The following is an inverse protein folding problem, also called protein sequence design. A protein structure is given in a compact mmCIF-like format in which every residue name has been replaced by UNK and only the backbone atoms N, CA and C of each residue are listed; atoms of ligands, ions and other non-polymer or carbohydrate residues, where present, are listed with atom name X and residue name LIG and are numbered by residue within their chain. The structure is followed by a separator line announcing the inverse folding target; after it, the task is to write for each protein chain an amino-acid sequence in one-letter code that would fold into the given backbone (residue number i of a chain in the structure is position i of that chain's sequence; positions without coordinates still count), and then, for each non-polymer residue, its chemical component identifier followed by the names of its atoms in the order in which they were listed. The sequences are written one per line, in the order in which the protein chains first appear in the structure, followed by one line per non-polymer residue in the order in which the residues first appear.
data_IF_847015497420
#
_entry.id   IF_847015497420
#
_cell.length_a   1.000
_cell.length_b   1.000
_cell.length_c   1.000
_cell.angle_alpha   90.00
_cell.angle_beta   90.00
_cell.angle_gamma   90.00
#
_symmetry.space_group_name_H-M   'P 1'
#
loop_
_entity.id
_entity.type
_entity.pdbx_description
1 polymer ?
#
# COMPACT_ATOMS: atom_id res chain seq x y z
N UNK A 1 -33.01 48.36 31.37
CA UNK A 1 -32.59 46.81 32.02
C UNK A 1 -32.29 45.85 30.86
N UNK A 2 -31.55 46.20 29.82
CA UNK A 2 -31.61 45.65 28.17
C UNK A 2 -30.40 46.08 27.72
N UNK A 3 -29.00 45.76 28.76
CA UNK A 3 -27.62 46.16 27.88
C UNK A 3 -26.82 45.43 28.59
N UNK A 4 -27.25 44.09 29.49
CA UNK A 4 -26.27 43.32 30.50
C UNK A 4 -26.14 42.16 29.64
N UNK A 5 -27.04 42.20 28.41
CA UNK A 5 -27.29 40.75 27.46
C UNK A 5 -26.48 40.77 26.08
N UNK A 6 -25.69 41.63 26.15
CA UNK A 6 -24.91 41.84 24.49
C UNK A 6 -23.36 42.06 24.52
N UNK A 7 -23.03 41.63 25.92
CA UNK A 7 -21.40 41.84 26.34
C UNK A 7 -21.55 40.18 26.32
N UNK A 8 -22.01 39.25 26.82
CA UNK A 8 -21.68 38.14 27.32
C UNK A 8 -21.90 37.06 25.76
N UNK A 9 -22.01 37.79 24.86
CA UNK A 9 -22.24 36.86 23.64
C UNK A 9 -20.93 37.13 22.41
N UNK A 10 -19.65 37.90 23.09
CA UNK A 10 -18.46 38.74 22.98
C UNK A 10 -17.43 37.87 22.69
N UNK A 11 -17.66 37.53 24.02
CA UNK A 11 -16.89 36.29 25.18
C UNK A 11 -16.53 34.76 24.47
N UNK A 12 -17.29 34.49 23.23
CA UNK A 12 -17.32 33.08 23.04
C UNK A 12 -15.89 33.06 22.10
N UNK A 13 -14.56 32.90 23.28
CA UNK A 13 -13.30 32.40 22.47
C UNK A 13 -13.70 31.15 21.20
N UNK A 14 -13.10 32.23 19.97
CA UNK A 14 -12.92 31.50 18.52
C UNK A 14 -12.16 30.07 19.23
N UNK A 15 -12.29 29.50 18.80
CA UNK A 15 -11.64 27.78 19.35
C UNK A 15 -10.57 28.16 18.69
N UNK A 16 -9.77 28.21 19.20
CA UNK A 16 -7.95 28.46 19.08
C UNK A 16 -8.36 27.49 17.65
N UNK A 17 -8.00 27.83 16.62
CA UNK A 17 -7.96 27.63 14.96
C UNK A 17 -6.90 26.25 14.88
N UNK A 18 -7.49 24.96 15.30
CA UNK A 18 -5.98 24.22 14.91
C UNK A 18 -5.39 23.82 14.18
N UNK A 19 -4.16 24.43 13.22
CA UNK A 19 -3.33 24.50 12.13
C UNK A 19 -3.86 23.06 11.83
N UNK A 20 -3.72 23.25 10.41
CA UNK A 20 -3.97 21.74 9.87
C UNK A 20 -3.01 20.94 9.52
N UNK A 21 -1.81 20.92 9.93
CA UNK A 21 -0.69 20.36 9.87
C UNK A 21 -0.42 19.71 11.33
N UNK A 22 -1.07 19.91 12.33
CA UNK A 22 -1.52 19.62 13.81
C UNK A 22 -2.69 18.51 13.49
N UNK A 23 -3.79 19.32 12.84
CA UNK A 23 -4.89 17.97 12.41
C UNK A 23 -4.76 17.06 11.79
N UNK A 24 -3.39 16.69 10.76
CA UNK A 24 -3.51 15.51 10.33
C UNK A 24 -1.93 14.76 10.80
N UNK A 25 -1.50 15.38 11.96
CA UNK A 25 -0.29 14.82 12.31
C UNK A 25 -1.15 13.65 13.69
N UNK A 26 -2.61 14.69 13.68
CA UNK A 26 -3.01 13.93 15.03
C UNK A 26 -4.11 12.67 14.29
N UNK A 27 -4.65 12.98 13.23
CA UNK A 27 -5.06 12.20 12.26
C UNK A 27 -4.97 10.33 12.11
N UNK A 28 -3.52 10.25 12.23
CA UNK A 28 -3.05 9.16 11.71
C UNK A 28 -4.51 7.68 12.39
N UNK A 29 -4.25 6.86 11.16
CA UNK A 29 -4.31 5.58 11.87
C UNK A 29 -3.96 4.45 12.62
N UNK A 30 -4.35 4.00 13.93
CA UNK A 30 -3.41 3.98 14.81
C UNK A 30 -4.37 1.83 15.46
N UNK A 31 -3.71 1.02 14.86
CA UNK A 31 -4.44 -0.44 16.02
C UNK A 31 -2.89 -0.70 16.60
N UNK A 32 -3.28 -1.00 17.96
CA UNK A 32 -2.16 -1.96 18.33
C UNK A 32 -3.06 -2.98 19.34
N UNK A 33 -2.05 -3.85 19.61
CA UNK A 33 -2.77 -5.30 20.22
C UNK A 33 -3.14 -6.53 20.07
N UNK A 34 -3.18 -7.73 20.43
CA UNK A 34 -3.65 -9.02 19.64
C UNK A 34 -5.33 -8.85 19.34
N UNK A 35 -6.24 -8.22 20.01
CA UNK A 35 -7.85 -8.42 20.29
C UNK A 35 -7.37 -7.20 18.67
N UNK A 36 -6.99 -6.26 18.38
CA UNK A 36 -7.10 -5.82 17.34
C UNK A 36 -6.24 -6.33 16.10
N UNK A 37 -5.52 -6.88 15.93
CA UNK A 37 -4.68 -8.07 14.91
C UNK A 37 -6.09 -9.36 14.69
N UNK A 38 -6.57 -9.97 15.76
CA UNK A 38 -7.55 -11.26 15.45
C UNK A 38 -9.07 -10.31 14.92
N UNK A 39 -8.88 -8.99 15.00
CA UNK A 39 -10.35 -8.84 14.85
C UNK A 39 -11.31 -9.67 13.50
N UNK A 40 -12.19 -10.36 13.48
CA UNK A 40 -13.23 -10.56 12.54
C UNK A 40 -13.15 -9.67 11.50
N UNK A 41 -13.54 -8.20 11.90
CA UNK A 41 -13.83 -6.82 10.85
C UNK A 41 -12.48 -5.89 10.83
N UNK A 42 -11.20 -6.78 10.89
CA UNK A 42 -10.20 -5.60 11.13
C UNK A 42 -10.71 -4.59 9.73
N UNK A 43 -10.35 -3.61 9.81
CA UNK A 43 -10.22 -2.49 8.99
C UNK A 43 -9.02 -2.29 7.76
N UNK A 44 -9.17 -2.86 7.04
CA UNK A 44 -7.94 -2.32 6.07
C UNK A 44 -7.76 -1.35 5.46
N UNK A 45 -6.60 -0.89 6.30
CA UNK A 45 -5.88 0.28 5.53
C UNK A 45 -5.65 0.35 3.90
N UNK A 46 -5.83 1.42 3.23
CA UNK A 46 -4.84 1.57 1.78
C UNK A 46 -3.94 2.17 1.32
N UNK A 47 -2.86 1.80 0.53
CA UNK A 47 -1.84 2.85 0.43
C UNK A 47 -2.05 3.10 -1.34
N UNK A 48 -2.03 4.25 -1.82
CA UNK A 48 -2.11 4.14 -3.20
C UNK A 48 -1.43 5.87 -3.89
N UNK A 49 -0.73 5.77 -4.72
CA UNK A 49 -0.52 7.04 -5.78
C UNK A 49 -0.49 6.61 -7.28
N UNK A 50 0.19 7.39 -8.00
CA UNK A 50 0.63 6.89 -9.48
C UNK A 50 -0.37 6.04 -10.09
N UNK A 51 -1.82 5.27 -9.56
CA UNK A 51 -2.69 4.31 -10.42
C UNK A 51 -2.22 3.27 -9.54
N UNK A 52 -1.51 2.84 -8.53
CA UNK A 52 -0.83 1.76 -8.19
C UNK A 52 -1.74 1.93 -6.44
N UNK A 53 -2.62 0.77 -6.15
CA UNK A 53 -2.97 0.88 -4.74
C UNK A 53 -3.38 -0.74 -4.14
N UNK A 54 -2.50 -0.39 -2.78
CA UNK A 54 -2.67 -1.51 -2.09
C UNK A 54 -3.43 -1.59 -0.78
N UNK A 55 -4.31 -2.50 -0.70
CA UNK A 55 -4.84 -2.56 0.60
C UNK A 55 -4.15 -3.94 1.24
N UNK A 56 -3.71 -3.50 2.27
CA UNK A 56 -2.55 -3.76 3.18
C UNK A 56 -2.94 -4.55 4.43
N UNK A 57 -2.49 -5.83 4.60
CA UNK A 57 -3.49 -6.64 5.22
C UNK A 57 -2.24 -6.64 6.97
N UNK A 58 -3.16 -7.27 7.79
CA UNK A 58 -2.38 -6.52 9.48
C UNK A 58 -0.53 -6.90 9.07
N UNK A 59 -0.43 -7.92 8.72
CA UNK A 59 0.93 -8.48 8.60
C UNK A 59 1.32 -7.22 7.91
N UNK A 60 0.84 -6.53 6.53
CA UNK A 60 1.84 -6.27 5.71
C UNK A 60 2.12 -6.19 4.12
N UNK A 61 0.82 -7.56 3.92
CA UNK A 61 0.86 -7.86 2.54
C UNK A 61 -0.80 -8.48 2.40
N UNK A 62 -0.48 -9.10 1.18
CA UNK A 62 -1.57 -8.95 0.83
C UNK A 62 -2.42 -10.62 0.76
N UNK A 63 -1.66 -11.07 1.18
CA UNK A 63 -1.66 -12.76 2.16
C UNK A 63 -0.87 -12.52 3.03
N UNK A 64 -1.22 -13.88 3.86
CA UNK A 64 -2.45 -14.01 4.39
C UNK A 64 -3.09 -13.01 4.72
N UNK A 65 -4.45 -12.62 4.69
CA UNK A 65 -6.02 -11.63 5.50
C UNK A 65 -5.69 -11.60 7.05
N UNK A 66 -6.20 -11.14 8.02
CA UNK A 66 -6.60 -10.58 8.72
C UNK A 66 -6.63 -12.63 9.94
N UNK A 67 -6.25 -13.13 10.68
CA UNK A 67 -6.41 -14.40 10.80
C UNK A 67 -7.48 -15.05 11.46
N UNK A 68 -9.03 -13.90 11.43
CA UNK A 68 -9.82 -14.33 12.06
C UNK A 68 -11.42 -13.68 10.69
N UNK A 69 -10.97 -13.34 9.97
CA UNK A 69 -11.77 -12.84 8.64
C UNK A 69 -12.93 -14.23 8.03
N UNK A 70 -13.62 -14.46 8.64
CA UNK A 70 -14.65 -15.09 7.72
C UNK A 70 -15.80 -14.35 7.62
N UNK A 71 -15.78 -13.71 6.33
CA UNK A 71 -16.74 -12.52 6.27
C UNK A 71 -18.06 -13.50 5.51
N UNK A 72 -19.13 -13.56 6.70
CA UNK A 72 -19.98 -14.13 6.16
C UNK A 72 -21.20 -13.15 5.33
N UNK A 73 -20.40 -12.38 4.32
CA UNK A 73 -21.42 -11.88 3.58
C UNK A 73 -20.48 -11.91 2.06
N UNK A 74 -21.11 -11.41 1.17
CA UNK A 74 -20.95 -11.48 -0.18
C UNK A 74 -19.74 -10.83 -0.58
N UNK A 75 -19.40 -9.49 -0.03
CA UNK A 75 -18.57 -8.41 -0.20
C UNK A 75 -17.01 -9.29 0.77
N UNK A 76 -15.97 -9.59 0.27
CA UNK A 76 -14.98 -9.67 0.78
C UNK A 76 -13.84 -8.93 1.04
N UNK A 77 -13.99 -7.91 2.10
CA UNK A 77 -12.86 -6.91 2.48
C UNK A 77 -11.28 -7.03 2.65
N UNK A 78 -11.41 -7.85 1.54
CA UNK A 78 -9.45 -8.72 1.58
C UNK A 78 -8.41 -7.69 1.42
N UNK A 79 -7.03 -7.44 1.61
CA UNK A 79 -5.89 -7.09 1.37
C UNK A 79 -5.90 -7.48 -0.48
N UNK A 80 -5.37 -6.84 -1.20
CA UNK A 80 -5.04 -6.48 -2.46
C UNK A 80 -4.13 -5.74 -2.76
N UNK A 81 -3.73 -5.64 -4.24
CA UNK A 81 -2.62 -5.31 -5.03
C UNK A 81 -3.40 -4.93 -6.06
N UNK A 82 -3.74 -3.30 -6.63
CA UNK A 82 -4.33 -3.29 -7.78
C UNK A 82 -3.40 -2.26 -8.45
N UNK A 83 -3.63 -2.16 -9.85
CA UNK A 83 -3.28 -0.89 -10.77
C UNK A 83 -4.01 -0.54 -11.98
N UNK A 84 -3.96 0.97 -11.83
CA UNK A 84 -5.18 1.58 -13.08
C UNK A 84 -5.46 0.89 -14.78
N UNK A 85 -4.55 0.04 -14.71
CA UNK A 85 -4.37 -0.62 -16.13
C UNK A 85 -4.36 -2.27 -16.14
N UNK A 86 -4.62 -3.09 -15.13
CA UNK A 86 -5.49 -4.11 -14.74
C UNK A 86 -6.75 -4.18 -14.95
N UNK A 87 -7.03 -4.37 -16.19
CA UNK A 87 -8.82 -4.42 -16.92
C UNK A 87 -8.72 -5.74 -17.84
N UNK A 88 -9.99 -6.22 -18.06
CA UNK A 88 -10.46 -6.71 -19.15
C UNK A 88 -10.53 -6.00 -20.50
N UNK A 89 -11.02 -6.68 -21.23
CA UNK A 89 -12.19 -5.96 -22.67
C UNK A 89 -13.32 -5.44 -22.12
N UNK A 90 -13.71 -6.07 -21.35
CA UNK A 90 -15.59 -5.89 -20.50
C UNK A 90 -15.35 -4.62 -19.51
N UNK A 91 -14.59 -4.17 -19.48
CA UNK A 91 -14.54 -3.01 -18.50
C UNK A 91 -14.04 -3.63 -16.74
N UNK A 92 -14.01 -4.72 -16.66
CA UNK A 92 -13.69 -5.17 -15.43
C UNK A 92 -12.09 -5.32 -14.77
N UNK A 93 -12.14 -4.57 -13.10
CA UNK A 93 -10.81 -4.47 -12.80
C UNK A 93 -10.72 -6.02 -12.16
N UNK A 94 -9.40 -6.43 -12.46
CA UNK A 94 -8.76 -7.49 -11.59
C UNK A 94 -7.96 -7.34 -10.98
N UNK A 95 -7.26 -8.49 -10.16
CA UNK A 95 -6.16 -8.84 -9.07
C UNK A 95 -5.68 -9.88 -9.57
N UNK A 96 -4.41 -9.52 -10.55
CA UNK A 96 -3.37 -10.72 -10.85
C UNK A 96 -2.75 -11.41 -10.02
N UNK A 97 -2.40 -10.37 -8.72
CA UNK A 97 -1.08 -11.08 -8.33
C UNK A 97 -1.63 -10.75 -6.98
N UNK A 98 -1.18 -11.80 -6.07
CA UNK A 98 -0.82 -11.68 -4.34
C UNK A 98 -0.02 -11.55 -4.07
N UNK A 99 0.75 -10.67 -3.11
CA UNK A 99 1.76 -11.09 -2.45
C UNK A 99 1.59 -11.44 -1.33
N UNK A 100 2.83 -12.32 -0.93
CA UNK A 100 2.65 -13.27 0.48
C UNK A 100 4.09 -12.96 1.06
N UNK A 101 4.35 -12.67 2.47
CA UNK A 101 5.60 -12.35 3.09
C UNK A 101 5.98 -13.11 4.44
N UNK A 102 6.90 -13.56 4.62
CA UNK A 102 7.24 -14.18 6.26
C UNK A 102 8.51 -15.34 6.08
N UNK A 103 8.48 -15.98 6.70
CA UNK A 103 9.58 -16.97 7.23
C UNK A 103 9.18 -18.69 6.96
N UNK A 104 10.46 -19.17 6.31
CA UNK A 104 10.29 -20.61 6.13
C UNK A 104 9.54 -20.80 4.71
N UNK A 105 9.43 -22.23 4.73
CA UNK A 105 9.21 -22.87 3.63
C UNK A 105 7.34 -21.99 2.94
N UNK A 106 6.59 -22.19 4.09
CA UNK A 106 5.19 -21.26 4.39
C UNK A 106 5.07 -19.88 3.71
N UNK A 107 6.36 -19.39 4.10
CA UNK A 107 6.14 -18.35 4.25
C UNK A 107 4.94 -17.27 4.92
N UNK A 108 4.73 -17.77 6.57
CA UNK A 108 3.73 -17.57 7.29
C UNK A 108 4.92 -16.45 8.28
N UNK A 109 4.02 -15.63 8.62
CA UNK A 109 4.29 -13.91 9.11
C UNK A 109 4.99 -15.06 10.90
N UNK A 110 4.90 -15.89 11.06
CA UNK A 110 5.16 -16.94 12.80
C UNK A 110 3.93 -16.68 13.46
N UNK A 111 4.01 -17.27 14.41
CA UNK A 111 3.22 -16.95 15.86
C UNK A 111 3.11 -15.28 16.10
N UNK A 112 2.33 -14.38 15.92
CA UNK A 112 2.46 -12.61 16.42
C UNK A 112 2.10 -12.89 17.89
N UNK A 113 3.04 -12.50 18.73
CA UNK A 113 2.67 -12.11 20.29
C UNK A 113 2.05 -10.66 20.24
N UNK A 114 2.95 -9.13 19.39
CA UNK A 114 2.83 -8.34 19.95
C UNK A 114 2.42 -7.65 18.68
N UNK A 115 1.34 -6.89 18.34
CA UNK A 115 0.61 -5.97 17.12
C UNK A 115 1.05 -4.66 17.15
N UNK A 116 1.22 -4.04 15.98
CA UNK A 116 1.04 -2.28 16.34
C UNK A 116 1.18 -1.86 14.66
N UNK A 117 0.14 -1.26 14.16
CA UNK A 117 -0.07 -0.77 12.92
C UNK A 117 0.04 0.91 12.91
N UNK A 118 0.62 1.34 12.22
CA UNK A 118 0.00 2.86 12.45
C UNK A 118 0.47 3.61 10.96
N UNK A 119 -0.47 4.03 10.11
CA UNK A 119 -0.64 4.56 9.28
C UNK A 119 -0.53 6.14 9.31
N UNK A 120 0.97 7.00 9.20
CA UNK A 120 1.08 8.37 8.75
C UNK A 120 0.24 8.75 7.77
N UNK A 121 -0.99 9.52 7.93
CA UNK A 121 -1.87 10.13 6.53
C UNK A 121 -0.53 11.66 5.70
N UNK A 122 -0.01 12.32 6.80
CA UNK A 122 0.82 13.39 6.62
C UNK A 122 1.94 13.06 5.39
N UNK A 123 2.03 11.74 5.10
CA UNK A 123 3.23 11.19 4.40
C UNK A 123 2.89 10.11 3.89
N UNK A 124 1.92 9.13 4.03
CA UNK A 124 1.22 8.01 3.53
C UNK A 124 2.50 6.85 3.58
N UNK A 125 3.03 7.31 5.16
CA UNK A 125 3.86 6.11 5.30
C UNK A 125 2.86 5.14 6.23
N UNK A 126 3.21 4.01 6.13
CA UNK A 126 2.52 2.66 7.28
C UNK A 126 3.72 2.18 7.69
N UNK A 127 4.02 1.94 9.23
CA UNK A 127 4.50 0.91 9.74
C UNK A 127 3.68 -0.22 11.17
N UNK A 128 4.47 -1.09 10.43
CA UNK A 128 3.36 -2.73 11.65
C UNK A 128 4.83 -3.23 12.19
N UNK A 129 4.69 -3.10 13.24
CA UNK A 129 5.81 -3.51 14.06
C UNK A 129 4.98 -4.70 14.83
N UNK A 130 5.94 -6.04 14.69
CA UNK A 130 5.34 -7.41 14.68
C UNK A 130 6.08 -8.17 15.66
N UNK A 131 6.08 -8.56 17.33
CA UNK A 131 6.53 -9.47 17.83
C UNK A 131 6.54 -10.94 17.65
N UNK A 132 7.12 -11.78 17.45
CA UNK A 132 7.30 -13.47 16.41
C UNK A 132 7.82 -14.09 17.06
N UNK A 133 7.47 -15.26 17.32
CA UNK A 133 7.88 -16.87 18.14
C UNK A 133 7.56 -17.91 16.68
N UNK A 134 8.89 -18.94 17.01
CA UNK A 134 9.08 -19.78 15.93
C UNK A 134 7.93 -20.32 16.71
N UNK A 135 7.56 -21.12 17.36
CA UNK A 135 6.69 -21.73 17.60
C UNK A 135 5.54 -21.24 19.44
N UNK A 136 3.94 -22.17 19.37
CA UNK A 136 3.49 -21.52 20.53
C UNK A 136 4.01 -21.29 22.08
N UNK A 137 5.16 -22.12 21.87
CA UNK A 137 5.83 -21.86 23.35
C UNK A 137 6.93 -20.82 23.92
N UNK A 138 7.27 -19.62 22.52
CA UNK A 138 7.86 -18.75 22.69
C UNK A 138 9.27 -19.13 22.46
N UNK A 139 10.11 -20.48 22.45
CA UNK A 139 11.67 -20.64 22.40
C UNK A 139 12.28 -19.74 21.86
N UNK A 140 12.02 -19.08 20.74
CA UNK A 140 12.94 -17.69 20.48
C UNK A 140 12.12 -17.08 19.72
N UNK A 141 12.41 -15.55 20.10
CA UNK A 141 11.51 -14.33 19.74
C UNK A 141 12.09 -13.48 18.86
N UNK A 142 12.02 -12.72 18.35
CA UNK A 142 12.37 -11.29 17.42
C UNK A 142 11.39 -10.42 17.22
N UNK A 143 11.86 -9.14 16.82
CA UNK A 143 10.94 -8.46 16.47
C UNK A 143 11.01 -8.07 14.60
N UNK A 144 10.01 -7.87 14.07
CA UNK A 144 10.10 -7.59 12.48
C UNK A 144 9.34 -6.38 12.45
N UNK A 145 9.88 -5.36 11.83
CA UNK A 145 9.43 -4.06 11.53
C UNK A 145 9.50 -3.29 10.21
N UNK A 146 8.34 -3.18 10.07
CA UNK A 146 8.01 -3.05 8.43
C UNK A 146 7.21 -2.14 8.10
N UNK A 147 7.86 -1.33 6.79
CA UNK A 147 7.91 0.40 6.78
C UNK A 147 7.14 -0.25 5.02
N UNK A 148 5.94 0.68 5.20
CA UNK A 148 5.51 0.75 3.64
C UNK A 148 4.73 1.82 3.05
N UNK A 149 5.09 2.16 1.41
CA UNK A 149 4.49 3.03 1.24
C UNK A 149 4.29 3.08 -0.24
N UNK A 150 3.64 3.77 -1.11
CA UNK A 150 3.41 3.96 -3.07
C UNK A 150 3.80 5.21 -3.01
N UNK A 151 5.24 5.26 -3.82
CA UNK A 151 5.69 5.98 -4.31
C UNK A 151 4.98 7.18 -5.45
N UNK A 152 4.92 8.67 -5.91
CA UNK A 152 3.90 8.93 -6.85
C UNK A 152 4.17 8.64 -7.88
N UNK A 153 4.85 7.79 -8.70
CA UNK A 153 5.19 6.32 -9.30
C UNK A 153 4.18 5.52 -9.45
N UNK A 154 3.95 5.16 -8.73
CA UNK A 154 2.96 3.96 -8.27
C UNK A 154 3.85 2.84 -7.76
N UNK A 155 5.13 2.89 -7.20
CA UNK A 155 5.81 1.60 -6.82
C UNK A 155 5.37 1.28 -5.56
N UNK A 156 5.51 0.25 -5.68
CA UNK A 156 5.06 -0.28 -4.01
C UNK A 156 6.65 -0.42 -2.98
N UNK A 157 6.85 0.28 -2.27
CA UNK A 157 7.90 0.49 -1.34
C UNK A 157 8.04 -0.80 -0.46
N UNK A 158 8.23 -1.72 0.34
CA UNK A 158 8.21 -2.25 2.04
C UNK A 158 9.58 -3.10 1.88
N UNK A 159 9.93 -2.31 3.46
CA UNK A 159 11.25 -2.49 4.26
C UNK A 159 10.82 -3.28 5.40
N UNK A 160 11.61 -4.54 5.04
CA UNK A 160 11.50 -5.24 6.52
C UNK A 160 13.30 -5.07 7.21
N UNK A 161 12.75 -4.90 8.42
CA UNK A 161 13.86 -4.74 9.03
C UNK A 161 13.53 -5.95 10.57
N UNK A 162 14.51 -6.69 10.53
CA UNK A 162 14.21 -8.02 11.93
C UNK A 162 15.67 -7.75 12.97
N UNK A 163 15.39 -8.13 14.05
CA UNK A 163 16.40 -7.98 14.90
C UNK A 163 16.64 -9.84 14.49
N UNK A 164 18.55 -9.40 15.23
CA UNK A 164 19.52 -10.20 14.53
C UNK A 164 19.16 -11.64 15.38
N UNK A 165 18.06 -11.50 16.57
CA UNK A 165 17.52 -12.87 16.89
C UNK A 165 16.39 -13.80 15.70
N UNK A 166 16.09 -13.25 14.36
CA UNK A 166 15.49 -14.11 13.38
C UNK A 166 15.85 -15.30 13.37
N UNK A 167 15.05 -16.22 13.50
CA UNK A 167 15.42 -17.92 12.90
C UNK A 167 15.46 -18.16 11.81
N UNK A 168 15.24 -17.52 10.79
CA UNK A 168 15.01 -17.49 9.16
C UNK A 168 14.93 -16.45 8.51
N UNK A 169 15.35 -16.16 7.21
CA UNK A 169 15.76 -14.91 6.30
C UNK A 169 14.31 -14.82 6.39
N UNK A 170 13.98 -13.36 5.91
CA UNK A 170 12.35 -12.85 5.33
C UNK A 170 12.46 -13.25 3.81
N UNK A 171 11.53 -13.76 3.54
CA UNK A 171 11.07 -14.27 2.21
C UNK A 171 9.59 -13.34 1.87
N UNK A 172 9.64 -13.20 0.22
CA UNK A 172 7.73 -12.82 -0.37
C UNK A 172 8.22 -13.89 -1.11
N UNK A 173 6.83 -14.39 -1.72
CA UNK A 173 6.09 -14.95 -2.74
C UNK A 173 5.35 -14.24 -3.39
N UNK A 174 4.88 -14.60 -4.57
CA UNK A 174 4.04 -13.96 -5.46
C UNK A 174 3.24 -15.02 -6.53
N UNK A 175 2.10 -14.73 -5.82
CA UNK A 175 1.10 -15.86 -6.12
C UNK A 175 0.52 -15.33 -7.41
N UNK A 176 0.01 -15.84 -8.49
CA UNK A 176 -0.51 -15.70 -9.06
C UNK A 176 -2.18 -16.29 -9.43
N UNK A 177 -3.04 -15.44 -9.50
CA UNK A 177 -4.63 -15.20 -9.04
C UNK A 177 -5.30 -16.24 -9.95
N UNK A 178 -5.11 -17.63 -9.64
CA UNK A 178 -5.86 -18.79 -10.61
C UNK A 178 -7.64 -18.37 -10.38
N UNK A 179 -8.05 -17.71 -9.33
CA UNK A 179 -9.59 -17.29 -9.03
C UNK A 179 -9.59 -16.03 -9.09
N UNK A 180 -10.25 -15.69 -10.41
CA UNK A 180 -10.74 -14.47 -10.89
C UNK A 180 -11.71 -13.47 -9.99
N UNK A 181 -11.30 -12.62 -9.84
CA UNK A 181 -12.09 -11.74 -8.64
C UNK A 181 -12.59 -10.50 -9.25
N UNK A 182 -13.64 -10.24 -9.49
CA UNK A 182 -14.03 -8.75 -9.65
C UNK A 182 -15.02 -8.48 -8.64
N UNK A 183 -14.60 -7.35 -8.93
CA UNK A 183 -15.65 -5.86 -7.32
C UNK A 183 -15.41 -6.83 -6.34
N UNK A 184 -14.33 -7.32 -5.58
CA UNK A 184 -14.29 -7.66 -3.90
C UNK A 184 -15.73 -8.21 -3.65
N UNK A 185 -16.20 -8.86 -4.47
CA UNK A 185 -17.18 -9.56 -4.15
C UNK A 185 -16.81 -10.77 -4.23
N UNK A 186 -16.87 -11.92 -3.05
CA UNK A 186 -16.93 -13.58 -2.69
C UNK A 186 -17.52 -14.15 -4.09
N UNK A 187 -18.32 -13.42 -5.41
CA UNK A 187 -18.96 -13.49 -6.19
C UNK A 187 -17.89 -15.09 -6.80
N UNK A 188 -17.88 -15.97 -6.48
CA UNK A 188 -17.72 -16.81 -8.44
C UNK A 188 -19.15 -16.66 -9.30
N UNK A 189 -18.68 -16.00 -10.24
CA UNK A 189 -19.67 -15.65 -11.22
C UNK A 189 -20.59 -16.49 -11.43
N UNK A 190 -21.29 -15.97 -11.80
CA UNK A 190 -22.54 -17.16 -12.71
C UNK A 190 -21.81 -18.10 -13.70
N UNK A 191 -20.25 -17.51 -13.61
CA UNK A 191 -20.13 -18.88 -15.27
C UNK A 191 -18.48 -18.80 -14.41
N UNK A 192 -17.96 -20.05 -14.63
CA UNK A 192 -16.09 -19.92 -14.38
C UNK A 192 -15.92 -18.95 -15.81
N UNK A 193 -14.76 -18.78 -14.90
CA UNK A 193 -13.67 -17.55 -15.96
C UNK A 193 -12.35 -18.31 -15.62
N UNK A 194 -12.03 -18.04 -16.95
CA UNK A 194 -10.12 -18.38 -17.70
C UNK A 194 -9.47 -17.74 -16.24
N UNK A 195 -8.83 -18.83 -15.77
CA UNK A 195 -7.65 -18.34 -14.79
C UNK A 195 -6.17 -17.38 -15.72
N UNK A 196 -5.77 -16.66 -14.53
CA UNK A 196 -4.42 -15.96 -15.02
C UNK A 196 -3.46 -17.32 -14.60
N UNK A 197 -2.88 -17.29 -15.92
CA UNK A 197 -1.64 -18.34 -16.11
C UNK A 197 -0.16 -17.05 -15.95
N UNK A 198 0.38 -17.59 -14.92
CA UNK A 198 1.77 -16.66 -14.45
C UNK A 198 3.14 -17.27 -15.23
N UNK A 199 4.03 -16.73 -15.10
CA UNK A 199 5.42 -16.94 -15.30
C UNK A 199 6.64 -16.31 -14.48
N UNK A 200 7.33 -16.61 -14.11
CA UNK A 200 8.51 -15.98 -13.71
C UNK A 200 9.57 -15.74 -14.87
N UNK A 201 10.45 -14.59 -14.45
CA UNK A 201 11.82 -14.30 -14.95
C UNK A 201 12.42 -13.78 -13.85
N UNK A 202 14.14 -14.96 -13.99
CA UNK A 202 14.59 -14.16 -12.49
C UNK A 202 15.73 -12.86 -13.34
N UNK A 203 15.82 -12.05 -12.53
CA UNK A 203 17.20 -10.73 -12.76
C UNK A 203 18.01 -10.79 -11.59
N UNK A 204 18.71 -10.28 -11.90
CA UNK A 204 20.15 -9.87 -10.79
C UNK A 204 19.35 -9.18 -9.56
N UNK A 205 19.17 -9.52 -8.14
CA UNK A 205 18.21 -9.18 -7.31
C UNK A 205 17.15 -8.56 -7.71
N UNK A 206 16.45 -9.53 -8.05
CA UNK A 206 14.93 -9.33 -8.39
C UNK A 206 14.19 -10.23 -9.40
N UNK A 207 12.55 -10.38 -9.30
CA UNK A 207 11.94 -10.84 -10.01
C UNK A 207 10.98 -9.91 -10.92
N UNK A 208 11.02 -10.77 -12.02
CA UNK A 208 9.57 -10.10 -13.15
C UNK A 208 8.71 -11.09 -13.08
N UNK A 209 6.90 -10.78 -12.61
CA UNK A 209 6.12 -11.95 -12.57
C UNK A 209 5.50 -11.24 -13.77
N UNK A 210 5.18 -12.44 -15.06
CA UNK A 210 4.03 -11.82 -15.63
C UNK A 210 2.36 -12.54 -15.30
N UNK A 211 1.39 -12.08 -15.83
CA UNK A 211 0.46 -12.58 -15.93
C UNK A 211 -0.61 -12.78 -17.44
N UNK A 212 -0.95 -13.76 -17.66
CA UNK A 212 -1.96 -13.80 -19.04
C UNK A 212 -3.17 -14.36 -18.50
N UNK A 213 -4.37 -13.96 -18.96
CA UNK A 213 -5.40 -14.44 -19.21
C UNK A 213 -6.21 -14.02 -20.95
N UNK A 214 -7.44 -14.76 -21.20
CA UNK A 214 -7.67 -14.16 -22.53
C UNK A 214 -8.68 -13.15 -21.95
N UNK A 215 -8.67 -12.09 -23.26
CA UNK A 215 -9.70 -10.69 -23.29
C UNK A 215 -9.00 -9.99 -22.28
N UNK A 216 -7.63 -10.44 -21.60
CA UNK A 216 -7.66 -9.36 -20.64
C UNK A 216 -6.20 -8.45 -20.94
N UNK A 217 -5.73 -7.41 -20.49
CA UNK A 217 -4.56 -7.14 -20.01
C UNK A 217 -3.31 -8.06 -20.12
N UNK A 218 -2.10 -8.07 -20.33
CA UNK A 218 -1.34 -8.96 -20.40
C UNK A 218 -0.41 -7.87 -18.72
N UNK A 219 -0.45 -8.46 -17.54
CA UNK A 219 -0.48 -8.17 -16.54
C UNK A 219 1.32 -8.32 -16.20
N UNK A 220 2.16 -7.22 -15.85
CA UNK A 220 3.29 -7.52 -15.20
C UNK A 220 3.87 -7.24 -13.81
N UNK A 221 4.31 -7.48 -12.89
CA UNK A 221 4.89 -7.18 -11.75
C UNK A 221 6.61 -7.03 -12.07
N UNK A 222 6.88 -6.23 -11.77
CA UNK A 222 9.23 -6.38 -11.69
C UNK A 222 9.23 -5.86 -10.11
N UNK A 223 10.02 -6.57 -9.55
CA UNK A 223 10.37 -6.55 -8.37
C UNK A 223 11.87 -6.57 -8.14
N UNK A 224 12.36 -5.56 -7.79
CA UNK A 224 14.09 -5.51 -7.24
C UNK A 224 13.80 -5.67 -5.67
N UNK A 225 14.92 -6.31 -5.17
CA UNK A 225 15.31 -6.40 -3.98
C UNK A 225 16.65 -5.80 -3.74
N UNK A 226 16.84 -5.31 -2.24
CA UNK A 226 17.82 -4.91 -1.75
C UNK A 226 18.17 -5.56 -0.74
N UNK A 227 19.01 -5.95 -0.11
CA UNK A 227 19.55 -6.41 1.20
C UNK A 227 21.05 -7.21 1.43
N UNK A 228 21.79 -7.58 2.33
CA UNK A 228 22.90 -7.61 2.32
C UNK A 228 23.12 -8.93 1.54
N UNK A 229 22.44 -9.71 0.85
CA UNK A 229 22.18 -11.60 0.15
C UNK A 229 21.26 -11.66 -0.09
N UNK A 230 20.56 -11.43 -1.47
CA UNK A 230 19.50 -11.61 -1.59
C UNK A 230 19.12 -12.97 -2.41
N UNK A 231 18.38 -13.53 -2.19
CA UNK A 231 18.03 -14.41 -2.71
C UNK A 231 16.64 -14.53 -4.00
N UNK A 232 16.47 -15.34 -5.10
CA UNK A 232 15.61 -15.20 -6.15
C UNK A 232 15.43 -16.36 -6.68
N UNK A 233 14.26 -16.89 -6.55
CA UNK A 233 14.00 -18.31 -6.91
C UNK A 233 12.68 -18.28 -8.43
N UNK A 234 12.79 -17.51 -10.01
CA UNK A 234 12.13 -17.61 -10.31
C UNK A 234 10.90 -18.72 -11.27
N UNK A 235 11.07 -20.13 -10.39
CA UNK A 235 10.50 -21.39 -10.45
C UNK A 235 9.26 -21.20 -9.54
N UNK A 236 9.62 -20.81 -8.43
CA UNK A 236 8.83 -20.72 -7.17
C UNK A 236 8.31 -19.22 -6.73
N UNK A 237 8.65 -18.42 -7.66
CA UNK A 237 8.03 -16.92 -7.56
C UNK A 237 8.87 -16.61 -6.26
N UNK A 238 9.89 -16.43 -5.69
CA UNK A 238 10.05 -16.20 -4.12
C UNK A 238 11.53 -15.25 -4.43
N UNK A 239 11.15 -14.51 -3.76
CA UNK A 239 12.63 -13.57 -3.09
C UNK A 239 12.69 -12.69 -1.73
N UNK A 240 13.97 -12.66 -1.93
CA UNK A 240 14.12 -12.13 -0.06
C UNK A 240 15.20 -12.10 0.16
N UNK A 241 15.52 -11.96 1.10
CA UNK A 241 17.48 -12.41 2.35
C UNK A 241 17.67 -13.74 2.42
N UNK A 242 19.07 -13.73 1.95
CA UNK A 242 19.86 -15.12 2.35
C UNK A 242 19.84 -14.96 3.78
N UNK A 243 20.48 -13.67 4.42
CA UNK A 243 20.64 -13.73 5.82
C UNK A 243 19.46 -13.25 7.00
N UNK A 244 19.89 -14.12 7.96
CA UNK A 244 18.35 -13.81 9.19
C UNK A 244 19.12 -12.90 9.81
N UNK A 245 17.76 -12.08 9.91
CA UNK A 245 18.05 -10.89 10.39
C UNK A 245 17.87 -9.93 9.47
N UNK A 246 18.47 -8.35 10.19
CA UNK A 246 18.82 -6.93 9.10
C UNK A 246 17.39 -6.65 8.52
N UNK A 247 18.10 -6.75 7.43
CA UNK A 247 17.14 -5.31 6.40
C UNK A 247 16.90 -6.24 5.20
N UNK A 248 15.85 -6.02 4.49
CA UNK A 248 15.39 -6.44 3.03
C UNK A 248 14.09 -5.17 2.23
N UNK A 249 14.62 -4.69 1.60
CA UNK A 249 13.36 -3.93 0.70
C UNK A 249 13.55 -4.22 -0.27
N UNK A 250 11.98 -4.38 -0.74
CA UNK A 250 11.59 -4.05 -2.32
C UNK A 250 10.90 -3.11 -2.75
N UNK A 251 11.25 -3.13 -4.07
CA UNK A 251 10.49 -2.20 -4.82
C UNK A 251 9.75 -2.79 -6.02
N UNK A 252 8.54 -2.17 -5.98
CA UNK A 252 7.29 -3.69 -6.60
C UNK A 252 6.59 -2.65 -7.69
N UNK A 253 6.92 -2.77 -8.61
CA UNK A 253 6.64 -1.86 -10.43
C UNK A 253 5.19 -2.51 -10.99
N UNK A 254 4.12 -2.23 -10.96
CA UNK A 254 2.95 -2.57 -11.31
C UNK A 254 3.37 -2.14 -13.48
N UNK A 255 3.04 -3.61 -14.07
CA UNK A 255 2.77 -3.04 -15.59
C UNK A 255 1.97 -3.66 -16.51
N UNK A 256 1.20 -3.01 -17.59
CA UNK A 256 0.15 -3.52 -18.18
C UNK A 256 0.44 -3.23 -19.50
N UNK A 257 -0.36 -4.20 -20.45
CA UNK A 257 -0.36 -4.14 -22.00
C UNK A 257 -1.46 -2.87 -22.94
N UNK A 258 -2.15 -2.50 -21.01
CA UNK A 258 -2.62 -1.22 -21.87
C UNK A 258 -2.42 -0.02 -21.79
N UNK A 259 -1.19 -0.36 -20.95
CA UNK A 259 -0.57 0.93 -20.47
C UNK A 259 0.88 1.20 -21.76
N UNK A 260 1.66 0.46 -22.39
CA UNK A 260 3.12 0.14 -22.64
C UNK A 260 3.08 -1.36 -23.77
N UNK A 261 3.49 -1.69 -24.64
CA UNK A 261 4.09 -2.54 -25.50
C UNK A 261 4.39 -4.00 -25.12
N UNK A 262 5.38 -3.93 -24.15
CA UNK A 262 6.31 -4.34 -23.32
C UNK A 262 6.41 -4.16 -21.71
N UNK A 263 4.99 -4.26 -21.40
CA UNK A 263 4.89 -4.23 -19.57
C UNK A 263 5.98 -5.08 -18.63
N UNK A 264 6.49 -6.14 -19.39
CA UNK A 264 7.84 -6.78 -18.14
C UNK A 264 9.01 -6.07 -18.18
N UNK A 265 9.48 -5.86 -19.39
CA UNK A 265 10.17 -4.79 -19.41
C UNK A 265 10.56 -3.63 -19.04
N UNK A 266 8.83 -2.96 -18.92
CA UNK A 266 9.02 -1.47 -18.10
C UNK A 266 8.60 -1.61 -16.36
N UNK A 267 8.10 -2.69 -16.12
CA UNK A 267 7.99 -2.88 -14.53
C UNK A 267 9.12 -3.03 -14.12
N UNK A 268 10.35 -3.57 -14.85
CA UNK A 268 11.68 -3.99 -14.50
C UNK A 268 12.29 -2.52 -14.32
N UNK A 269 12.40 -1.78 -15.18
CA UNK A 269 13.05 -1.16 -15.00
C UNK A 269 12.04 0.01 -13.85
N UNK A 270 11.26 -0.05 -14.06
CA UNK A 270 10.91 1.11 -12.88
C UNK A 270 11.03 0.52 -11.47
N UNK A 271 11.12 -0.64 -11.59
CA UNK A 271 11.40 -1.24 -10.02
C UNK A 271 12.35 -1.01 -9.73
N UNK A 272 13.59 -1.24 -10.35
CA UNK A 272 15.04 -1.40 -10.92
C UNK A 272 16.09 0.44 -10.69
N UNK A 273 15.17 1.44 -11.28
CA UNK A 273 15.58 2.52 -11.15
C UNK A 273 14.98 3.22 -9.57
N UNK A 274 13.63 2.56 -9.37
CA UNK A 274 13.58 3.24 -7.32
C UNK A 274 14.41 2.08 -7.12
N UNK A 275 15.17 0.75 -6.98
CA UNK A 275 16.13 0.33 -5.85
C UNK A 275 17.33 1.41 -5.88
N UNK A 276 17.55 1.63 -7.49
CA UNK A 276 18.77 2.97 -7.23
C UNK A 276 18.67 3.94 -6.77
N UNK A 277 17.24 4.78 -6.75
CA UNK A 277 17.19 5.66 -5.33
C UNK A 277 17.31 5.34 -4.10
N UNK A 278 16.62 3.88 -3.72
CA UNK A 278 17.09 3.86 -2.43
C UNK A 278 15.44 4.25 -1.88
N UNK A 279 15.32 3.32 -0.31
CA UNK A 279 14.49 3.86 0.50
C UNK A 279 14.24 5.54 1.06
N UNK A 280 15.02 6.06 1.25
CA UNK A 280 14.86 7.20 2.33
C UNK A 280 14.87 8.00 0.90
N UNK A 281 15.31 8.32 -0.18
CA UNK A 281 15.30 8.97 -1.11
C UNK A 281 13.66 9.00 -1.53
N UNK A 282 13.13 7.81 -1.91
CA UNK A 282 11.89 7.42 -2.39
C UNK A 282 10.54 8.15 -0.91
N UNK A 283 11.55 8.03 -0.05
CA UNK A 283 10.11 8.10 1.22
C UNK A 283 10.27 9.99 1.44
N UNK A 284 11.24 10.58 1.06
CA UNK A 284 11.56 11.92 1.14
C UNK A 284 10.27 12.46 0.06
N UNK A 285 10.58 11.83 -1.43
CA UNK A 285 10.08 11.93 -2.43
C UNK A 285 8.39 11.91 -2.25
N UNK A 286 7.74 10.77 -2.15
CA UNK A 286 6.32 10.70 -1.33
C UNK A 286 5.95 11.23 -0.53
N UNK A 287 6.94 11.55 0.92
CA UNK A 287 6.85 12.86 2.05
C UNK A 287 6.48 14.34 1.05
N UNK A 288 7.02 14.42 0.40
CA UNK A 288 7.08 16.32 -0.45
C UNK A 288 5.90 16.03 -1.06
N UNK A 289 5.13 14.70 -2.16
CA UNK A 289 4.04 15.15 -2.18
C UNK A 289 2.68 15.08 -1.79
N UNK A 290 2.64 14.70 -0.63
CA UNK A 290 1.51 14.33 0.19
C UNK A 290 1.49 15.60 0.76
N UNK A 291 2.69 16.57 1.22
CA UNK A 291 2.63 17.75 1.80
C UNK A 291 2.34 18.56 0.66
N UNK A 292 2.59 18.59 -0.98
CA UNK A 292 1.91 18.96 -1.81
C UNK A 292 0.59 19.40 -2.21
N UNK A 293 0.32 17.95 -1.82
CA UNK A 293 -1.22 17.55 -1.76
C UNK A 293 -2.55 18.51 -0.89
N UNK A 294 -2.10 18.35 0.62
CA UNK A 294 -2.55 18.47 1.13
C UNK A 294 -2.34 20.54 1.80
N UNK A 295 -1.28 21.34 0.89
CA UNK A 295 -1.41 22.98 0.90
C UNK A 295 -2.80 23.07 0.12
N UNK A 296 -3.40 22.40 -0.57
CA UNK A 296 -4.02 22.72 -1.74
C UNK A 296 -5.82 21.79 -1.12
N UNK A 297 -5.42 21.22 -0.31
CA UNK A 297 -6.81 20.40 0.40
C UNK A 297 -7.03 21.23 1.82
N UNK A 298 -6.84 22.11 2.18
CA UNK A 298 -7.09 22.60 3.41
C UNK A 298 -8.48 23.02 3.69
N UNK A 299 -8.85 22.56 4.99
CA UNK A 299 -10.29 23.64 4.94
C UNK A 299 -9.89 23.03 6.80
N UNK A 300 -10.98 24.55 7.41
CA UNK A 300 -11.17 24.84 8.68
C UNK A 300 -12.64 24.37 9.22
N UNK A 301 -12.33 23.30 10.08
CA UNK A 301 -13.93 22.96 10.41
C UNK A 301 -14.09 23.26 12.29
N UNK A 302 -15.24 23.90 12.64
CA UNK A 302 -15.19 24.09 13.71
C UNK A 302 -15.07 23.13 15.21
N UNK A 303 -15.16 21.95 14.36
CA UNK A 303 -15.09 20.87 15.81
C UNK A 303 -13.96 19.37 14.99
N UNK A 304 -13.65 19.34 15.97
CA UNK A 304 -12.12 19.21 15.95
C UNK A 304 -11.92 17.70 15.75
N UNK A 305 -13.34 16.94 16.00
CA UNK A 305 -13.42 15.46 15.44
C UNK A 305 -13.64 15.35 14.15
N UNK A 306 -14.57 16.48 13.71
CA UNK A 306 -15.19 16.12 12.46
C UNK A 306 -13.59 16.81 11.64
N UNK A 307 -13.15 17.55 11.92
CA UNK A 307 -11.56 18.25 11.29
C UNK A 307 -10.50 16.74 10.59
N UNK A 308 -10.76 15.91 11.85
CA UNK A 308 -10.09 14.59 11.95
C UNK A 308 -10.42 13.60 10.88
N UNK A 309 -11.95 13.70 10.74
CA UNK A 309 -12.57 12.28 9.99
C UNK A 309 -12.43 13.24 8.47
N UNK A 310 -12.82 14.23 8.54
CA UNK A 310 -12.64 15.09 7.01
C UNK A 310 -11.07 15.08 6.48
N UNK A 311 -9.99 14.89 7.70
CA UNK A 311 -8.15 14.80 7.26
C UNK A 311 -7.82 13.17 6.79
N UNK A 312 -9.25 12.84 7.40
CA UNK A 312 -8.77 10.85 7.19
C UNK A 312 -9.15 11.29 5.28
N UNK A 313 -10.40 11.68 5.21
CA UNK A 313 -11.39 11.39 4.04
C UNK A 313 -10.44 12.21 2.86
N UNK A 314 -9.76 12.90 2.97
CA UNK A 314 -8.96 13.82 2.28
C UNK A 314 -7.42 12.88 2.04
N UNK A 315 -7.19 12.14 2.64
CA UNK A 315 -6.06 11.36 2.59
C UNK A 315 -7.00 10.53 1.50
N UNK A 316 -7.60 9.32 2.05
CA UNK A 316 -8.71 8.83 0.87
C UNK A 316 -8.89 8.90 -0.26
N UNK A 317 -9.04 10.46 -0.12
CA UNK A 317 -9.36 11.31 -1.90
C UNK A 317 -8.19 11.31 -2.79
N UNK A 318 -6.69 11.44 -1.68
CA UNK A 318 -5.47 11.66 -2.22
C UNK A 318 -4.95 10.03 -2.77
N UNK A 319 -5.09 8.98 -2.11
CA UNK A 319 -4.91 7.50 -2.32
C UNK A 319 -5.71 7.48 -3.56
N UNK A 320 -7.40 8.01 -3.93
CA UNK A 320 -8.21 7.38 -5.12
C UNK A 320 -7.71 8.16 -6.12
N UNK A 321 -6.55 9.55 -6.08
CA UNK A 321 -6.53 10.07 -7.18
C UNK A 321 -5.96 9.98 -8.46
N UNK A 322 -6.11 9.39 -9.21
CA UNK A 322 -5.70 9.23 -10.75
C UNK A 322 -5.19 10.49 -11.73
N UNK A 323 -5.85 11.75 -10.86
CA UNK A 323 -5.50 12.63 -11.99
C UNK A 323 -4.14 13.52 -11.19
N UNK A 324 -3.31 13.22 -10.94
CA UNK A 324 -2.17 13.36 -11.20
C UNK A 324 -0.93 13.57 -12.74
N UNK A 325 -1.66 12.75 -13.84
CA UNK A 325 -1.28 12.43 -14.95
C UNK A 325 -2.19 14.46 -15.86
N UNK A 326 -3.24 14.33 -15.60
CA UNK A 326 -3.53 15.62 -15.91
C UNK A 326 -3.09 16.74 -15.78
N UNK A 327 -2.28 16.98 -14.72
CA UNK A 327 -1.67 18.50 -14.46
C UNK A 327 -0.52 18.47 -15.36
N UNK A 328 0.21 16.79 -15.56
CA UNK A 328 1.61 17.39 -16.89
C UNK A 328 0.46 17.99 -18.45
N UNK A 329 -0.56 17.45 -18.46
CA UNK A 329 -1.57 18.07 -20.04
C UNK A 329 -1.56 19.14 -20.24
N UNK A 330 -1.98 19.80 -18.78
CA UNK A 330 -2.07 21.15 -18.68
C UNK A 330 -1.42 22.33 -18.53
N UNK A 331 0.04 21.73 -18.06
CA UNK A 331 1.67 22.66 -18.14
C UNK A 331 1.34 22.78 -19.40
N UNK A 332 1.20 21.79 -20.51
CA UNK A 332 1.58 22.09 -22.18
C UNK A 332 0.49 22.94 -22.99
N UNK A 333 -0.13 23.26 -22.50
CA UNK A 333 -1.82 23.88 -22.99
C UNK A 333 -1.33 25.77 -21.60
N UNK A 334 -0.46 26.14 -21.52
CA UNK A 334 -0.18 27.71 -21.23
C UNK A 334 -0.06 28.25 -22.78
N UNK A 335 -0.77 28.31 -23.06
CA UNK A 335 -0.79 29.77 -23.92
C UNK A 335 -0.02 31.33 -23.27
N UNK A 336 0.28 32.26 -23.68
CA UNK A 336 0.79 33.13 -23.36
C UNK A 336 -0.39 33.76 -23.45
N UNK A 337 -0.41 34.82 -21.71
CA UNK A 337 -1.61 36.02 -21.79
C UNK A 337 -1.86 36.57 -23.25
N UNK A 338 -2.79 37.22 -23.81
CA UNK A 338 -3.10 38.18 -24.49
C UNK A 338 -3.75 39.17 -23.27
N UNK A 339 -2.88 40.39 -23.55
CA UNK A 339 -3.48 41.76 -23.29
C UNK A 339 -4.60 42.15 -23.82
N UNK A 340 -5.69 41.99 -23.17
CA UNK A 340 -7.00 43.42 -24.19
C UNK A 340 -6.57 44.74 -23.43
N UNK A 341 -6.14 45.61 -24.41
CA UNK A 341 -6.21 46.86 -24.44
C UNK A 341 -8.44 47.30 -24.10
#
# INVERSE_FOLDING_TARGET
MAVVLAQDLANASEPAQVSWGKTLGDAAFVKEGMGRFRHPQYEYECLGLGGTMMRVGPDGFTQPGACAVNTNGFLKHMPYLSYQYWWDEEGHRHLPFDLKGGYGEKLEPMVVSTFRHRLDITTGFLQIDLGLHEDANGSKSFQSHREMFITPEGIVVIRITDTAGAPMPFQMHIDVNQNVRIYLNGGVYAKAHDPWKGEGNGKKDGLVVVAKRPKSCKAALGIAVEGAETSVDAKSLELGSKSHGGIVTFYIAPGSSYEVVDPASAAWKKAEAARSRGFNALRQETAQWWREYYERSVVSLPDSDLQKWFARSTYYMGVSDVMGQVSRVLRVLSVPSMTLF
#
